data_IF_474587005845
#
_entry.id   IF_474587005845
#
_cell.length_a   1.000
_cell.length_b   1.000
_cell.length_c   1.000
_cell.angle_alpha   90.00
_cell.angle_beta   90.00
_cell.angle_gamma   90.00
#
_symmetry.space_group_name_H-M   'P 1'
#
loop_
_entity.id
_entity.type
_entity.pdbx_description
1 polymer ?
2 non-polymer ?
3 non-polymer ?
4 water ?
#
# COMPACT_ATOMS: atom_id res chain seq x y z
N UNK A 24 2.43 -20.12 20.89
CA UNK A 24 3.77 -19.89 21.40
C UNK A 24 4.28 -18.51 20.98
N UNK A 25 4.61 -17.63 21.94
CA UNK A 25 5.12 -16.28 21.69
C UNK A 25 6.36 -16.05 22.57
N UNK A 26 7.53 -16.45 22.04
CA UNK A 26 8.81 -16.50 22.74
C UNK A 26 9.69 -15.27 22.44
N UNK A 27 9.51 -14.20 23.24
CA UNK A 27 10.17 -12.90 23.01
C UNK A 27 10.96 -12.33 24.19
N UNK A 28 11.08 -13.06 25.32
CA UNK A 28 11.82 -12.56 26.47
C UNK A 28 13.33 -12.61 26.22
N UNK A 29 14.15 -12.03 27.12
CA UNK A 29 13.81 -11.36 28.37
C UNK A 29 13.22 -9.91 28.24
N UNK A 30 13.43 -9.23 27.10
CA UNK A 30 13.03 -7.82 26.91
C UNK A 30 11.51 -7.53 26.90
N UNK A 31 10.67 -8.40 26.32
CA UNK A 31 9.23 -8.14 26.18
C UNK A 31 8.32 -9.07 26.98
N UNK A 32 7.33 -8.50 27.72
CA UNK A 32 6.41 -9.25 28.61
C UNK A 32 4.95 -8.72 28.56
N UNK A 33 4.04 -9.36 29.33
CA UNK A 33 2.61 -9.01 29.47
C UNK A 33 1.92 -8.89 28.10
N UNK A 34 1.80 -10.02 27.40
CA UNK A 34 1.25 -10.07 26.05
C UNK A 34 -0.27 -10.01 26.02
N UNK A 35 -0.83 -9.38 24.96
CA UNK A 35 -2.28 -9.29 24.72
C UNK A 35 -2.54 -9.29 23.21
N UNK A 36 -3.42 -10.19 22.75
CA UNK A 36 -3.77 -10.36 21.33
C UNK A 36 -4.34 -9.09 20.69
N UNK A 37 -3.84 -8.72 19.50
CA UNK A 37 -4.29 -7.56 18.72
C UNK A 37 -5.10 -8.10 17.54
N UNK A 38 -4.44 -8.90 16.70
CA UNK A 38 -5.06 -9.46 15.51
C UNK A 38 -4.27 -10.64 14.95
N UNK A 39 -4.75 -11.18 13.82
CA UNK A 39 -4.15 -12.32 13.16
C UNK A 39 -4.42 -12.21 11.66
N UNK A 40 -3.57 -12.83 10.85
CA UNK A 40 -3.72 -12.83 9.39
C UNK A 40 -2.91 -13.96 8.77
N UNK A 41 -2.81 -13.98 7.44
CA UNK A 41 -2.04 -15.02 6.75
C UNK A 41 -0.55 -14.98 7.18
N UNK A 42 -0.02 -13.77 7.42
CA UNK A 42 1.34 -13.53 7.93
C UNK A 42 1.67 -14.22 9.26
N UNK A 43 0.67 -14.36 10.14
CA UNK A 43 0.87 -14.91 11.48
C UNK A 43 0.01 -14.15 12.48
N UNK A 44 0.57 -13.77 13.63
CA UNK A 44 -0.16 -13.12 14.72
C UNK A 44 0.60 -11.93 15.27
N UNK A 45 -0.14 -10.89 15.66
CA UNK A 45 0.43 -9.70 16.24
C UNK A 45 -0.18 -9.49 17.64
N UNK A 46 0.67 -9.10 18.60
CA UNK A 46 0.27 -8.84 19.98
C UNK A 46 0.88 -7.53 20.37
N UNK A 47 0.48 -7.03 21.54
CA UNK A 47 1.10 -5.88 22.16
C UNK A 47 1.95 -6.48 23.31
N UNK A 48 3.06 -5.84 23.68
CA UNK A 48 3.97 -6.33 24.74
C UNK A 48 4.70 -5.16 25.39
N UNK A 49 5.10 -5.31 26.66
CA UNK A 49 5.85 -4.24 27.33
C UNK A 49 7.32 -4.37 27.01
N UNK A 50 7.94 -3.28 26.56
CA UNK A 50 9.37 -3.23 26.28
C UNK A 50 10.05 -2.87 27.61
N UNK A 56 4.84 0.12 25.92
CA UNK A 56 4.33 -0.99 25.12
C UNK A 56 4.66 -0.87 23.64
N UNK A 57 4.82 -2.03 22.98
CA UNK A 57 5.18 -2.14 21.56
C UNK A 57 4.29 -3.20 20.91
N UNK A 58 4.31 -3.28 19.56
CA UNK A 58 3.59 -4.31 18.82
C UNK A 58 4.64 -5.35 18.46
N UNK A 59 4.28 -6.63 18.51
CA UNK A 59 5.19 -7.70 18.12
C UNK A 59 4.42 -8.67 17.27
N UNK A 60 4.96 -9.01 16.10
CA UNK A 60 4.35 -9.97 15.19
C UNK A 60 5.26 -11.18 15.03
N UNK A 61 4.67 -12.37 15.04
CA UNK A 61 5.38 -13.65 14.88
C UNK A 61 5.18 -14.12 13.45
N UNK A 62 6.28 -14.34 12.72
CA UNK A 62 6.27 -14.79 11.32
C UNK A 62 6.95 -16.15 11.27
N UNK A 63 6.37 -17.15 10.60
CA UNK A 63 6.95 -18.48 10.50
C UNK A 63 6.96 -18.88 9.03
N UNK A 64 7.82 -18.26 8.20
CA UNK A 64 7.76 -18.37 6.73
C UNK A 64 8.67 -19.39 6.02
N UNK A 65 9.54 -20.07 6.72
CA UNK A 65 10.62 -20.79 6.07
C UNK A 65 10.26 -22.03 5.28
N UNK A 66 9.01 -22.53 5.34
CA UNK A 66 8.66 -23.70 4.55
C UNK A 66 8.37 -23.36 3.11
N UNK A 67 8.14 -22.06 2.76
CA UNK A 67 7.78 -21.68 1.42
C UNK A 67 8.52 -20.48 0.89
N UNK A 68 8.99 -20.60 -0.36
CA UNK A 68 9.75 -19.56 -1.04
C UNK A 68 8.97 -18.22 -1.02
N UNK A 69 7.67 -18.24 -1.35
CA UNK A 69 6.90 -16.99 -1.37
C UNK A 69 6.87 -16.28 -0.03
N UNK A 70 6.67 -17.03 1.06
CA UNK A 70 6.57 -16.40 2.37
C UNK A 70 7.94 -15.83 2.75
N UNK A 71 9.05 -16.51 2.36
CA UNK A 71 10.41 -16.00 2.64
C UNK A 71 10.63 -14.72 1.88
N UNK A 72 10.20 -14.66 0.60
CA UNK A 72 10.34 -13.44 -0.22
C UNK A 72 9.63 -12.28 0.47
N UNK A 73 8.37 -12.48 0.94
CA UNK A 73 7.62 -11.38 1.60
C UNK A 73 8.25 -10.95 2.91
N UNK A 74 8.82 -11.89 3.64
CA UNK A 74 9.46 -11.59 4.90
C UNK A 74 10.73 -10.79 4.64
N UNK A 75 11.55 -11.21 3.68
CA UNK A 75 12.82 -10.50 3.39
C UNK A 75 12.54 -9.11 2.86
N UNK A 76 11.48 -8.93 2.06
CA UNK A 76 11.13 -7.59 1.58
C UNK A 76 10.72 -6.70 2.73
N UNK A 77 9.80 -7.16 3.59
CA UNK A 77 9.34 -6.41 4.79
C UNK A 77 10.55 -5.94 5.60
N UNK A 78 11.46 -6.87 5.89
CA UNK A 78 12.60 -6.55 6.72
C UNK A 78 13.61 -5.65 6.03
N UNK A 79 14.09 -6.00 4.85
CA UNK A 79 15.11 -5.19 4.16
C UNK A 79 14.66 -3.76 3.92
N UNK A 80 13.42 -3.61 3.47
CA UNK A 80 12.93 -2.27 3.18
C UNK A 80 12.72 -1.46 4.46
N UNK A 81 12.01 -2.00 5.44
CA UNK A 81 11.72 -1.24 6.64
C UNK A 81 12.95 -0.89 7.43
N UNK A 82 14.00 -1.73 7.41
CA UNK A 82 15.24 -1.38 8.11
C UNK A 82 15.96 -0.22 7.43
N UNK A 83 15.78 -0.05 6.08
CA UNK A 83 16.42 1.00 5.30
C UNK A 83 15.63 2.31 5.21
N UNK A 84 14.38 2.33 5.72
CA UNK A 84 13.56 3.50 5.75
C UNK A 84 13.50 4.06 7.16
N UNK A 85 13.44 5.39 7.22
CA UNK A 85 13.22 6.11 8.46
C UNK A 85 12.38 7.32 8.13
N UNK A 86 11.11 7.23 8.46
CA UNK A 86 10.16 8.31 8.14
C UNK A 86 8.98 8.28 9.10
N UNK A 87 8.49 9.46 9.48
CA UNK A 87 7.40 9.57 10.45
C UNK A 87 6.13 8.87 10.05
N UNK A 88 5.85 8.75 8.75
CA UNK A 88 4.61 8.14 8.25
C UNK A 88 4.81 6.76 7.69
N UNK A 89 5.90 6.09 8.12
CA UNK A 89 6.18 4.71 7.74
C UNK A 89 6.48 3.95 9.01
N UNK A 90 5.82 2.80 9.26
CA UNK A 90 6.08 2.04 10.48
C UNK A 90 7.55 1.61 10.51
N UNK A 91 8.19 1.71 11.64
CA UNK A 91 9.60 1.27 11.61
C UNK A 91 9.70 -0.16 12.08
N UNK A 92 10.91 -0.69 12.09
CA UNK A 92 11.21 -1.96 12.76
C UNK A 92 12.14 -1.56 13.90
N UNK A 93 11.70 -1.76 15.14
CA UNK A 93 12.47 -1.40 16.34
C UNK A 93 13.41 -2.51 16.79
N UNK A 94 13.01 -3.78 16.57
CA UNK A 94 13.81 -4.92 17.00
C UNK A 94 13.34 -6.16 16.24
N UNK A 95 14.21 -7.18 16.13
CA UNK A 95 13.85 -8.42 15.47
C UNK A 95 14.44 -9.54 16.33
N UNK A 96 13.60 -10.49 16.75
CA UNK A 96 14.03 -11.61 17.58
C UNK A 96 14.00 -12.86 16.73
N UNK A 97 15.08 -13.62 16.78
CA UNK A 97 15.14 -14.93 16.14
C UNK A 97 16.27 -15.73 16.78
N UNK A 98 16.32 -17.02 16.49
CA UNK A 98 17.32 -17.92 17.06
C UNK A 98 18.75 -17.51 16.70
N UNK A 99 19.74 -17.93 17.49
CA UNK A 99 21.13 -17.53 17.23
C UNK A 99 21.78 -18.23 16.04
N UNK A 100 21.19 -19.30 15.50
CA UNK A 100 21.76 -19.99 14.36
C UNK A 100 20.69 -20.24 13.34
N UNK A 101 21.10 -20.41 12.10
CA UNK A 101 20.18 -20.65 10.99
C UNK A 101 19.46 -21.98 11.19
N UNK A 102 20.17 -22.96 11.72
CA UNK A 102 19.60 -24.27 12.01
C UNK A 102 18.39 -24.19 12.97
N UNK A 103 18.47 -23.33 13.98
CA UNK A 103 17.48 -23.21 15.03
C UNK A 103 16.42 -22.21 14.71
N UNK A 104 16.65 -21.37 13.69
CA UNK A 104 15.68 -20.36 13.33
C UNK A 104 14.46 -20.91 12.60
N UNK A 105 13.30 -20.86 13.26
CA UNK A 105 12.03 -21.31 12.65
C UNK A 105 11.04 -20.19 12.57
N UNK A 106 11.12 -19.21 13.49
CA UNK A 106 10.20 -18.09 13.54
C UNK A 106 11.01 -16.82 13.53
N UNK A 107 10.36 -15.72 13.26
CA UNK A 107 10.98 -14.40 13.36
C UNK A 107 9.94 -13.47 13.98
N UNK A 108 10.32 -12.73 15.03
CA UNK A 108 9.43 -11.79 15.71
C UNK A 108 9.89 -10.39 15.33
N UNK A 109 9.00 -9.57 14.78
CA UNK A 109 9.31 -8.23 14.35
C UNK A 109 8.62 -7.26 15.31
N UNK A 110 9.40 -6.41 15.95
CA UNK A 110 8.91 -5.48 16.96
C UNK A 110 8.74 -4.11 16.33
N UNK A 111 7.55 -3.52 16.48
CA UNK A 111 7.26 -2.23 15.88
C UNK A 111 6.53 -1.33 16.87
N UNK A 112 6.47 -0.03 16.56
CA UNK A 112 5.73 0.92 17.41
C UNK A 112 4.28 0.50 17.50
N UNK A 113 3.71 0.61 18.69
CA UNK A 113 2.33 0.23 18.92
C UNK A 113 1.44 1.40 18.51
N UNK A 114 0.38 1.13 17.74
CA UNK A 114 -0.60 2.13 17.33
C UNK A 114 -1.93 1.72 17.93
N UNK A 115 -3.00 2.49 17.72
CA UNK A 115 -4.30 2.22 18.35
C UNK A 115 -5.30 1.54 17.48
N UNK A 116 -5.26 1.80 16.16
CA UNK A 116 -6.21 1.19 15.28
C UNK A 116 -5.70 1.32 13.86
N UNK A 117 -6.51 0.95 12.90
CA UNK A 117 -6.14 1.15 11.50
C UNK A 117 -7.32 1.80 10.81
N UNK A 118 -7.10 2.33 9.61
CA UNK A 118 -8.16 3.04 8.90
C UNK A 118 -9.35 2.15 8.52
N UNK A 119 -9.13 0.87 8.30
CA UNK A 119 -10.23 -0.07 8.00
C UNK A 119 -11.19 -0.13 9.18
N UNK A 120 -10.65 -0.33 10.38
CA UNK A 120 -11.47 -0.42 11.61
C UNK A 120 -12.16 0.91 11.89
N UNK A 121 -11.43 2.04 11.75
CA UNK A 121 -12.00 3.35 12.00
C UNK A 121 -13.19 3.63 11.09
N UNK A 122 -13.08 3.26 9.82
CA UNK A 122 -14.17 3.50 8.87
C UNK A 122 -15.39 2.62 9.12
N UNK A 123 -15.29 1.53 9.89
CA UNK A 123 -16.46 0.71 10.21
C UNK A 123 -17.35 1.42 11.23
N UNK A 124 -16.76 2.27 12.10
CA UNK A 124 -17.48 2.92 13.19
C UNK A 124 -17.66 4.44 13.10
N UNK A 125 -16.82 5.16 12.32
CA UNK A 125 -16.86 6.61 12.25
C UNK A 125 -16.95 7.15 10.83
N UNK A 126 -17.77 8.20 10.64
CA UNK A 126 -17.78 8.99 9.41
C UNK A 126 -16.76 10.09 9.70
N UNK A 127 -15.77 10.23 8.83
CA UNK A 127 -14.72 11.23 9.01
C UNK A 127 -15.09 12.57 8.43
N UNK A 128 -14.79 13.61 9.18
CA UNK A 128 -14.93 14.97 8.70
C UNK A 128 -13.92 15.20 7.61
N UNK A 129 -14.18 16.19 6.77
CA UNK A 129 -13.27 16.55 5.69
C UNK A 129 -11.90 16.89 6.23
N UNK A 130 -11.82 17.62 7.34
CA UNK A 130 -10.48 18.00 7.81
C UNK A 130 -9.65 16.81 8.35
N UNK A 131 -10.29 15.75 8.81
CA UNK A 131 -9.56 14.53 9.13
C UNK A 131 -9.12 13.81 7.86
N UNK A 132 -10.01 13.73 6.87
CA UNK A 132 -9.66 13.11 5.59
C UNK A 132 -8.44 13.83 5.00
N UNK A 133 -8.49 15.15 4.98
CA UNK A 133 -7.40 15.95 4.42
C UNK A 133 -6.07 15.65 5.09
N UNK A 134 -6.06 15.66 6.43
CA UNK A 134 -4.84 15.40 7.16
C UNK A 134 -4.34 13.95 6.99
N UNK A 135 -5.24 12.97 7.00
CA UNK A 135 -4.83 11.61 6.77
C UNK A 135 -4.28 11.45 5.37
N UNK A 136 -4.96 12.02 4.36
CA UNK A 136 -4.46 11.91 2.99
C UNK A 136 -3.08 12.57 2.85
N UNK A 137 -2.90 13.72 3.46
CA UNK A 137 -1.60 14.39 3.43
C UNK A 137 -0.51 13.42 3.95
N UNK A 138 -0.75 12.78 5.11
CA UNK A 138 0.24 11.86 5.67
C UNK A 138 0.50 10.65 4.78
N UNK A 139 -0.58 10.08 4.19
CA UNK A 139 -0.38 8.96 3.27
C UNK A 139 0.59 9.40 2.15
N UNK A 140 0.31 10.55 1.52
CA UNK A 140 1.10 11.01 0.41
C UNK A 140 2.50 11.45 0.84
N UNK A 141 2.67 11.98 2.06
CA UNK A 141 4.00 12.35 2.57
C UNK A 141 4.85 11.09 2.71
N UNK A 142 4.27 10.03 3.33
CA UNK A 142 5.01 8.76 3.44
C UNK A 142 5.27 8.18 2.06
N UNK A 143 4.28 8.20 1.18
CA UNK A 143 4.47 7.64 -0.16
C UNK A 143 5.54 8.38 -0.96
N UNK A 144 5.68 9.72 -0.73
CA UNK A 144 6.74 10.46 -1.40
C UNK A 144 8.08 9.85 -1.03
N UNK A 145 8.30 9.58 0.25
CA UNK A 145 9.55 8.98 0.72
C UNK A 145 9.74 7.59 0.09
N UNK A 146 8.68 6.76 0.09
CA UNK A 146 8.80 5.41 -0.47
C UNK A 146 9.21 5.50 -1.94
N UNK A 147 8.51 6.33 -2.73
CA UNK A 147 8.76 6.45 -4.15
C UNK A 147 10.12 7.10 -4.40
N UNK A 148 10.61 7.97 -3.52
CA UNK A 148 11.92 8.58 -3.70
C UNK A 148 13.06 7.57 -3.52
N UNK A 149 12.76 6.46 -2.82
CA UNK A 149 13.71 5.35 -2.66
C UNK A 149 13.56 4.37 -3.84
N UNK A 150 12.78 4.69 -4.88
CA UNK A 150 12.56 3.80 -6.01
C UNK A 150 11.82 2.55 -5.57
N UNK A 151 11.02 2.59 -4.52
CA UNK A 151 10.23 1.46 -4.03
C UNK A 151 8.76 1.72 -4.29
N UNK A 152 8.03 0.64 -4.57
CA UNK A 152 6.61 0.63 -4.74
C UNK A 152 6.01 -0.17 -3.58
N UNK A 153 4.97 0.32 -2.93
CA UNK A 153 4.35 -0.43 -1.85
C UNK A 153 3.54 -1.61 -2.36
N UNK A 154 2.65 -1.31 -3.32
CA UNK A 154 1.85 -2.28 -4.07
C UNK A 154 0.73 -2.93 -3.32
N UNK A 155 0.41 -2.49 -2.08
CA UNK A 155 -0.75 -3.03 -1.42
C UNK A 155 -1.35 -2.02 -0.48
N UNK A 156 -1.40 -0.76 -0.93
CA UNK A 156 -2.00 0.25 -0.07
C UNK A 156 -3.50 0.05 0.02
N UNK A 157 -4.02 0.11 1.24
CA UNK A 157 -5.43 -0.08 1.55
C UNK A 157 -5.66 0.37 2.97
N UNK A 158 -6.90 0.58 3.39
CA UNK A 158 -7.14 1.09 4.75
C UNK A 158 -6.52 0.28 5.87
N UNK A 159 -6.52 -1.06 5.77
CA UNK A 159 -5.98 -1.88 6.84
C UNK A 159 -4.48 -1.79 6.97
N UNK A 160 -3.78 -1.21 5.98
CA UNK A 160 -2.33 -1.02 6.04
C UNK A 160 -1.96 0.41 6.43
N UNK A 161 -2.90 1.16 7.01
CA UNK A 161 -2.69 2.52 7.47
C UNK A 161 -3.06 2.58 8.94
N UNK A 162 -2.04 2.60 9.78
CA UNK A 162 -2.21 2.60 11.23
C UNK A 162 -2.39 3.99 11.74
N UNK A 163 -3.25 4.16 12.76
CA UNK A 163 -3.60 5.44 13.35
C UNK A 163 -3.54 5.45 14.86
N UNK A 164 -3.35 6.63 15.44
CA UNK A 164 -3.45 6.79 16.88
C UNK A 164 -4.39 7.97 17.18
N UNK A 165 -4.67 8.23 18.47
CA UNK A 165 -5.61 9.29 18.85
C UNK A 165 -5.09 10.69 18.50
N UNK A 166 -3.76 10.89 18.40
CA UNK A 166 -3.22 12.17 17.94
C UNK A 166 -3.29 12.29 16.41
N UNK A 167 -3.93 11.32 15.72
CA UNK A 167 -4.14 11.31 14.28
C UNK A 167 -2.85 11.14 13.49
N UNK A 168 -1.81 10.58 14.10
CA UNK A 168 -0.60 10.22 13.36
C UNK A 168 -0.98 9.01 12.55
N UNK A 169 -0.48 8.94 11.34
CA UNK A 169 -0.72 7.85 10.42
C UNK A 169 0.59 7.26 9.96
N UNK A 170 0.66 5.91 9.94
CA UNK A 170 1.83 5.20 9.50
C UNK A 170 1.44 4.12 8.53
N UNK A 171 2.15 4.07 7.41
CA UNK A 171 1.99 3.06 6.39
C UNK A 171 2.72 1.80 6.81
N UNK A 172 2.04 0.65 6.73
CA UNK A 172 2.65 -0.61 7.09
C UNK A 172 2.45 -1.65 5.97
N UNK A 173 3.14 -2.80 6.11
CA UNK A 173 3.09 -3.98 5.26
C UNK A 173 3.74 -3.81 3.90
N UNK A 174 5.03 -4.07 3.82
CA UNK A 174 5.83 -4.01 2.62
C UNK A 174 6.13 -5.42 2.06
N UNK A 175 5.29 -6.37 2.39
CA UNK A 175 5.50 -7.75 1.91
C UNK A 175 5.38 -7.93 0.40
N UNK A 176 4.61 -7.06 -0.26
CA UNK A 176 4.46 -7.11 -1.72
C UNK A 176 5.22 -5.99 -2.39
N UNK A 177 6.07 -5.29 -1.66
CA UNK A 177 6.81 -4.18 -2.23
C UNK A 177 7.82 -4.63 -3.24
N UNK A 178 8.18 -3.76 -4.16
CA UNK A 178 9.17 -4.04 -5.20
C UNK A 178 9.95 -2.78 -5.50
N UNK A 179 11.12 -2.93 -6.08
CA UNK A 179 11.85 -1.85 -6.63
C UNK A 179 11.16 -1.53 -7.95
N UNK A 180 10.93 -0.23 -8.23
CA UNK A 180 10.25 0.17 -9.46
C UNK A 180 11.06 -0.26 -10.70
N UNK A 181 10.35 -0.64 -11.75
CA UNK A 181 10.99 -1.16 -12.95
C UNK A 181 10.06 -0.85 -14.12
N UNK A 182 9.92 0.45 -14.48
CA UNK A 182 9.01 0.83 -15.55
C UNK A 182 9.32 0.21 -16.89
N UNK A 183 10.59 -0.08 -17.18
CA UNK A 183 10.95 -0.68 -18.45
C UNK A 183 10.47 -2.12 -18.57
N UNK A 184 10.12 -2.81 -17.47
CA UNK A 184 9.64 -4.20 -17.47
C UNK A 184 8.24 -4.35 -16.85
N UNK A 185 7.45 -3.31 -16.99
CA UNK A 185 6.08 -3.29 -16.44
C UNK A 185 5.09 -4.08 -17.32
N UNK A 186 5.41 -4.31 -18.58
CA UNK A 186 4.46 -4.93 -19.49
C UNK A 186 4.15 -6.39 -19.20
N UNK A 187 2.85 -6.76 -19.32
CA UNK A 187 2.39 -8.12 -19.24
C UNK A 187 1.12 -8.22 -20.09
N UNK A 188 0.62 -9.45 -20.26
CA UNK A 188 -0.57 -9.68 -21.05
C UNK A 188 -1.86 -9.27 -20.38
N UNK A 189 -2.92 -9.30 -21.13
CA UNK A 189 -4.28 -9.04 -20.71
C UNK A 189 -4.73 -10.16 -19.75
N UNK A 190 -5.38 -9.74 -18.65
CA UNK A 190 -5.95 -10.66 -17.64
C UNK A 190 -4.89 -11.56 -16.99
N UNK A 191 -3.70 -10.95 -16.68
CA UNK A 191 -2.58 -11.61 -16.00
C UNK A 191 -2.89 -11.58 -14.50
N UNK A 192 -2.71 -12.72 -13.85
CA UNK A 192 -2.98 -12.89 -12.42
C UNK A 192 -2.17 -11.90 -11.60
N UNK A 193 -2.74 -11.43 -10.50
CA UNK A 193 -2.13 -10.41 -9.65
C UNK A 193 -2.36 -10.76 -8.20
N UNK A 194 -1.43 -10.40 -7.30
CA UNK A 194 -1.58 -10.81 -5.91
C UNK A 194 -2.18 -9.74 -5.02
N UNK A 195 -1.88 -8.45 -5.25
CA UNK A 195 -2.34 -7.44 -4.32
C UNK A 195 -3.85 -7.29 -4.27
N UNK A 196 -4.34 -6.73 -3.17
CA UNK A 196 -5.75 -6.62 -2.85
C UNK A 196 -6.63 -6.08 -3.99
N UNK A 197 -7.63 -6.90 -4.38
CA UNK A 197 -8.45 -6.63 -5.56
C UNK A 197 -9.02 -5.24 -5.66
N UNK A 198 -9.68 -4.78 -4.58
CA UNK A 198 -10.44 -3.54 -4.65
C UNK A 198 -9.60 -2.30 -4.91
N UNK A 199 -8.28 -2.41 -4.69
CA UNK A 199 -7.38 -1.26 -4.81
C UNK A 199 -6.47 -1.36 -6.01
N UNK A 200 -6.74 -2.29 -6.94
CA UNK A 200 -5.97 -2.50 -8.17
C UNK A 200 -6.32 -1.52 -9.26
N UNK A 201 -5.30 -0.90 -9.85
CA UNK A 201 -5.51 0.02 -10.97
C UNK A 201 -6.01 -0.75 -12.19
N UNK A 202 -6.70 -0.06 -13.10
CA UNK A 202 -7.24 -0.76 -14.25
C UNK A 202 -6.20 -1.42 -15.09
N UNK A 203 -5.04 -0.82 -15.22
CA UNK A 203 -3.99 -1.38 -16.06
C UNK A 203 -3.48 -2.73 -15.56
N UNK A 204 -3.65 -3.07 -14.28
CA UNK A 204 -3.25 -4.40 -13.82
C UNK A 204 -3.97 -5.49 -14.60
N UNK A 205 -5.23 -5.25 -14.99
CA UNK A 205 -6.02 -6.23 -15.70
C UNK A 205 -5.81 -6.16 -17.19
N UNK A 206 -5.14 -5.09 -17.67
CA UNK A 206 -5.01 -4.86 -19.10
C UNK A 206 -3.60 -5.08 -19.65
N UNK A 207 -2.58 -4.57 -18.98
CA UNK A 207 -1.22 -4.58 -19.52
C UNK A 207 -0.08 -4.36 -18.54
N UNK A 208 -0.31 -4.37 -17.21
CA UNK A 208 0.74 -3.98 -16.28
C UNK A 208 0.97 -4.98 -15.17
N UNK A 209 2.24 -5.18 -14.82
CA UNK A 209 2.66 -5.98 -13.69
C UNK A 209 2.73 -5.19 -12.38
N UNK A 210 2.41 -3.90 -12.39
CA UNK A 210 2.44 -3.11 -11.16
C UNK A 210 3.86 -2.76 -10.75
N UNK A 211 4.75 -2.48 -11.73
CA UNK A 211 6.14 -2.12 -11.47
C UNK A 211 6.38 -0.63 -11.70
N UNK A 212 5.32 0.22 -11.68
CA UNK A 212 5.54 1.67 -11.80
C UNK A 212 4.79 2.35 -10.64
N UNK A 213 5.27 3.54 -10.29
CA UNK A 213 4.78 4.32 -9.18
C UNK A 213 3.29 4.65 -9.27
N UNK A 214 2.76 4.75 -10.49
CA UNK A 214 1.36 5.02 -10.72
C UNK A 214 0.42 3.99 -10.09
N UNK A 215 0.90 2.76 -9.86
CA UNK A 215 0.06 1.75 -9.26
C UNK A 215 -0.35 2.17 -7.83
N UNK A 216 0.59 2.82 -7.11
CA UNK A 216 0.27 3.21 -5.74
C UNK A 216 -0.67 4.38 -5.68
N UNK A 217 -0.52 5.35 -6.63
CA UNK A 217 -1.39 6.50 -6.66
C UNK A 217 -2.82 6.05 -6.85
N UNK A 218 -3.08 5.08 -7.73
CA UNK A 218 -4.45 4.60 -7.92
C UNK A 218 -5.01 4.12 -6.55
N UNK A 219 -4.22 3.30 -5.84
CA UNK A 219 -4.68 2.81 -4.55
C UNK A 219 -5.00 3.93 -3.56
N UNK A 220 -4.16 4.97 -3.55
CA UNK A 220 -4.45 6.12 -2.69
C UNK A 220 -5.75 6.79 -3.09
N UNK A 221 -6.03 6.91 -4.41
CA UNK A 221 -7.29 7.48 -4.86
C UNK A 221 -8.45 6.64 -4.33
N UNK A 222 -8.29 5.29 -4.36
CA UNK A 222 -9.34 4.41 -3.80
C UNK A 222 -9.54 4.66 -2.31
N UNK A 223 -8.47 4.89 -1.58
CA UNK A 223 -8.56 5.13 -0.13
C UNK A 223 -9.25 6.44 0.11
N UNK A 224 -8.90 7.48 -0.67
CA UNK A 224 -9.61 8.74 -0.51
C UNK A 224 -11.10 8.59 -0.73
N UNK A 225 -11.48 7.92 -1.79
CA UNK A 225 -12.92 7.73 -2.05
C UNK A 225 -13.56 6.99 -0.88
N UNK A 226 -12.88 5.99 -0.34
CA UNK A 226 -13.40 5.23 0.78
C UNK A 226 -13.56 6.05 2.05
N UNK A 227 -12.63 6.99 2.29
CA UNK A 227 -12.80 7.88 3.46
C UNK A 227 -13.99 8.82 3.24
N UNK A 228 -14.27 9.22 1.98
CA UNK A 228 -15.36 10.16 1.73
C UNK A 228 -16.74 9.56 1.92
N UNK A 229 -16.90 8.22 1.78
CA UNK A 229 -18.23 7.58 1.88
C UNK A 229 -18.30 6.37 2.82
N UNK A 230 -17.18 5.93 3.43
CA UNK A 230 -17.11 4.73 4.26
C UNK A 230 -17.46 3.45 3.53
N UNK A 231 -17.28 3.42 2.22
CA UNK A 231 -17.51 2.23 1.42
C UNK A 231 -16.47 2.18 0.35
N UNK A 232 -15.98 0.99 -0.01
CA UNK A 232 -15.03 0.90 -1.10
C UNK A 232 -15.66 1.38 -2.40
N UNK A 233 -14.89 2.13 -3.19
CA UNK A 233 -15.43 2.70 -4.42
C UNK A 233 -15.61 1.64 -5.53
N UNK A 234 -14.68 0.67 -5.62
CA UNK A 234 -14.75 -0.37 -6.64
C UNK A 234 -14.63 -1.78 -6.00
N UNK A 235 -15.73 -2.26 -5.37
CA UNK A 235 -15.71 -3.55 -4.68
C UNK A 235 -15.97 -4.68 -5.67
N UNK A 236 -15.00 -4.96 -6.53
CA UNK A 236 -15.17 -6.06 -7.49
C UNK A 236 -15.34 -7.36 -6.71
N UNK A 237 -16.25 -8.24 -7.16
CA UNK A 237 -16.48 -9.49 -6.47
C UNK A 237 -15.53 -10.58 -6.95
N UNK A 238 -14.79 -10.33 -8.02
CA UNK A 238 -13.84 -11.26 -8.61
C UNK A 238 -12.95 -10.47 -9.61
N UNK A 239 -11.91 -11.11 -10.16
CA UNK A 239 -10.87 -10.48 -11.01
C UNK A 239 -11.39 -9.52 -12.13
N UNK A 240 -12.18 -9.97 -13.16
CA UNK A 240 -12.60 -9.07 -14.24
C UNK A 240 -13.65 -8.10 -13.74
N UNK A 241 -14.41 -8.51 -12.70
CA UNK A 241 -15.44 -7.63 -12.14
C UNK A 241 -14.80 -6.38 -11.62
N UNK A 242 -13.55 -6.44 -11.20
CA UNK A 242 -12.85 -5.23 -10.76
C UNK A 242 -12.76 -4.18 -11.87
N UNK A 243 -12.47 -4.60 -13.11
CA UNK A 243 -12.44 -3.66 -14.24
C UNK A 243 -13.86 -3.19 -14.55
N UNK A 244 -14.90 -4.04 -14.38
CA UNK A 244 -16.29 -3.62 -14.61
C UNK A 244 -16.61 -2.44 -13.71
N UNK A 245 -16.25 -2.55 -12.44
CA UNK A 245 -16.55 -1.49 -11.48
C UNK A 245 -15.83 -0.19 -11.90
N UNK A 246 -14.55 -0.29 -12.29
CA UNK A 246 -13.78 0.91 -12.65
C UNK A 246 -14.37 1.61 -13.87
N UNK A 247 -14.63 0.82 -14.92
CA UNK A 247 -15.20 1.40 -16.15
C UNK A 247 -16.62 1.86 -15.94
N UNK A 248 -17.35 1.27 -14.97
CA UNK A 248 -18.71 1.70 -14.69
C UNK A 248 -18.75 3.15 -14.18
N UNK A 249 -17.70 3.60 -13.46
CA UNK A 249 -17.64 4.97 -12.96
C UNK A 249 -16.85 5.88 -13.90
N UNK A 250 -15.67 5.46 -14.38
CA UNK A 250 -14.85 6.32 -15.25
C UNK A 250 -15.43 6.45 -16.64
N UNK A 251 -16.21 5.49 -17.07
CA UNK A 251 -16.75 5.49 -18.42
C UNK A 251 -15.73 4.92 -19.38
N UNK A 252 -16.09 4.88 -20.66
CA UNK A 252 -15.22 4.32 -21.67
C UNK A 252 -13.93 5.10 -21.80
N UNK A 253 -12.79 4.42 -21.97
CA UNK A 253 -11.54 5.14 -22.18
C UNK A 253 -11.54 5.88 -23.52
N UNK A 254 -10.81 6.98 -23.57
CA UNK A 254 -10.70 7.76 -24.79
C UNK A 254 -9.88 7.03 -25.84
N UNK A 255 -9.98 7.49 -27.07
CA UNK A 255 -9.21 6.90 -28.16
C UNK A 255 -7.73 7.00 -27.87
N UNK A 256 -7.28 8.13 -27.34
CA UNK A 256 -5.86 8.31 -27.00
C UNK A 256 -5.46 7.33 -25.91
N UNK A 257 -6.32 7.09 -24.91
CA UNK A 257 -5.97 6.10 -23.89
C UNK A 257 -5.93 4.68 -24.42
N UNK A 258 -6.78 4.34 -25.38
CA UNK A 258 -6.74 3.04 -26.05
C UNK A 258 -5.48 2.92 -26.88
N UNK A 259 -5.00 4.04 -27.47
CA UNK A 259 -3.77 4.03 -28.25
C UNK A 259 -2.55 3.70 -27.37
N UNK A 260 -2.62 3.95 -26.03
CA UNK A 260 -1.58 3.64 -25.05
C UNK A 260 -1.76 2.22 -24.43
N UNK A 261 -2.75 1.41 -24.89
CA UNK A 261 -3.08 0.16 -24.14
C UNK A 261 -2.13 -1.05 -24.37
N UNK A 262 -1.26 -0.99 -25.38
CA UNK A 262 -0.20 -1.96 -25.67
C UNK A 262 -0.71 -3.28 -26.28
N UNK A 263 -1.53 -4.00 -25.53
CA UNK A 263 -1.95 -5.32 -25.91
C UNK A 263 -3.11 -5.38 -26.88
N UNK A 264 -2.99 -6.23 -27.89
CA UNK A 264 -4.05 -6.51 -28.84
C UNK A 264 -5.32 -6.93 -28.12
N UNK A 265 -5.19 -7.87 -27.18
CA UNK A 265 -6.36 -8.40 -26.52
C UNK A 265 -7.00 -7.40 -25.59
N UNK A 266 -6.23 -6.48 -25.02
CA UNK A 266 -6.84 -5.45 -24.15
C UNK A 266 -7.54 -4.45 -25.04
N UNK A 267 -6.93 -4.03 -26.15
CA UNK A 267 -7.56 -3.10 -27.07
C UNK A 267 -8.86 -3.69 -27.61
N UNK A 268 -8.84 -4.92 -28.05
CA UNK A 268 -10.03 -5.57 -28.60
C UNK A 268 -11.14 -5.66 -27.54
N UNK A 269 -10.79 -5.98 -26.31
CA UNK A 269 -11.78 -6.04 -25.25
C UNK A 269 -12.43 -4.66 -25.03
N UNK A 270 -11.62 -3.62 -24.89
CA UNK A 270 -12.22 -2.32 -24.63
C UNK A 270 -13.04 -1.86 -25.81
N UNK A 271 -12.59 -2.11 -27.04
CA UNK A 271 -13.36 -1.72 -28.23
C UNK A 271 -14.70 -2.43 -28.35
N UNK A 272 -14.80 -3.63 -27.76
CA UNK A 272 -16.01 -4.45 -27.81
C UNK A 272 -17.13 -4.01 -26.87
N UNK A 273 -16.81 -3.17 -25.91
CA UNK A 273 -17.74 -2.75 -24.88
C UNK A 273 -18.67 -1.68 -25.42
N UNK A 274 -19.91 -1.63 -24.93
CA UNK A 274 -20.75 -0.50 -25.28
C UNK A 274 -20.16 0.77 -24.65
N UNK A 275 -20.46 1.91 -25.29
CA UNK A 275 -20.04 3.20 -24.76
C UNK A 275 -20.71 3.41 -23.42
N UNK A 276 -19.95 3.87 -22.43
CA UNK A 276 -20.38 4.13 -21.05
C UNK A 276 -19.91 5.55 -20.73
N UNK A 277 -20.80 6.40 -20.21
CA UNK A 277 -20.42 7.74 -19.82
C UNK A 277 -19.90 7.75 -18.41
N UNK A 278 -19.01 8.68 -18.14
CA UNK A 278 -18.40 8.93 -16.83
C UNK A 278 -19.50 9.31 -15.81
N UNK A 279 -19.49 8.69 -14.61
CA UNK A 279 -20.41 9.03 -13.51
C UNK A 279 -19.71 10.24 -12.79
N UNK A 280 -20.38 11.40 -12.66
CA UNK A 280 -19.73 12.56 -12.04
C UNK A 280 -19.32 12.30 -10.60
N UNK A 281 -18.14 12.77 -10.19
CA UNK A 281 -17.69 12.55 -8.84
C UNK A 281 -18.66 13.19 -7.83
N UNK A 282 -19.25 14.36 -8.18
CA UNK A 282 -20.18 15.04 -7.28
C UNK A 282 -21.55 14.33 -7.14
N UNK A 283 -21.87 13.36 -8.00
CA UNK A 283 -23.06 12.54 -7.82
C UNK A 283 -22.72 11.37 -6.91
N UNK A 284 -21.47 10.82 -7.01
CA UNK A 284 -21.08 9.74 -6.12
C UNK A 284 -20.82 10.26 -4.72
N UNK A 285 -20.27 11.47 -4.62
CA UNK A 285 -19.88 12.09 -3.36
C UNK A 285 -20.47 13.49 -3.26
N UNK A 286 -21.79 13.59 -3.07
CA UNK A 286 -22.49 14.85 -3.05
C UNK A 286 -22.14 15.82 -1.92
N UNK A 287 -21.57 15.31 -0.81
CA UNK A 287 -21.22 16.16 0.33
C UNK A 287 -19.73 16.43 0.42
N UNK A 288 -18.94 15.92 -0.55
CA UNK A 288 -17.51 16.11 -0.49
C UNK A 288 -17.06 17.47 -0.97
N UNK A 289 -15.91 17.87 -0.45
CA UNK A 289 -15.25 19.09 -0.81
C UNK A 289 -14.86 19.05 -2.30
N UNK A 290 -15.11 20.15 -3.04
CA UNK A 290 -14.81 20.17 -4.49
C UNK A 290 -13.32 19.94 -4.78
N UNK A 291 -12.42 20.47 -3.92
CA UNK A 291 -11.00 20.29 -4.15
C UNK A 291 -10.63 18.83 -3.90
N UNK A 292 -11.28 18.17 -2.92
CA UNK A 292 -11.01 16.74 -2.68
C UNK A 292 -11.40 15.91 -3.93
N UNK A 293 -12.55 16.25 -4.56
CA UNK A 293 -12.98 15.54 -5.76
C UNK A 293 -12.11 15.83 -6.97
N UNK A 294 -11.52 17.03 -7.05
CA UNK A 294 -10.63 17.33 -8.16
C UNK A 294 -9.37 16.48 -8.01
N UNK A 295 -8.85 16.38 -6.81
CA UNK A 295 -7.66 15.53 -6.59
C UNK A 295 -8.00 14.07 -6.81
N UNK A 296 -9.15 13.62 -6.33
CA UNK A 296 -9.61 12.25 -6.54
C UNK A 296 -9.63 11.93 -8.05
N UNK A 297 -10.20 12.83 -8.86
CA UNK A 297 -10.26 12.64 -10.30
C UNK A 297 -8.85 12.38 -10.87
N UNK A 298 -7.86 13.17 -10.42
CA UNK A 298 -6.51 13.07 -10.93
C UNK A 298 -5.79 11.81 -10.47
N UNK A 299 -6.09 11.30 -9.27
CA UNK A 299 -5.49 10.04 -8.83
C UNK A 299 -6.17 8.86 -9.51
N UNK A 300 -7.50 8.95 -9.74
CA UNK A 300 -8.26 7.88 -10.39
C UNK A 300 -8.36 8.12 -11.89
N UNK A 301 -7.27 8.52 -12.52
CA UNK A 301 -7.16 8.68 -13.97
C UNK A 301 -6.86 7.31 -14.59
N UNK A 302 -7.61 6.96 -15.64
CA UNK A 302 -7.45 5.67 -16.29
C UNK A 302 -6.05 5.40 -16.83
N UNK A 303 -5.50 6.34 -17.56
CA UNK A 303 -4.20 6.17 -18.19
C UNK A 303 -3.13 6.44 -17.12
N UNK A 304 -2.30 5.45 -16.79
CA UNK A 304 -1.30 5.68 -15.77
C UNK A 304 -0.29 6.75 -16.14
N UNK A 305 -0.04 6.99 -17.41
CA UNK A 305 0.91 8.01 -17.83
C UNK A 305 0.37 9.41 -17.57
N UNK A 306 -0.96 9.57 -17.50
CA UNK A 306 -1.59 10.84 -17.22
C UNK A 306 -1.96 11.03 -15.75
N UNK A 307 -1.87 9.98 -14.96
CA UNK A 307 -2.21 9.99 -13.54
C UNK A 307 -1.23 10.87 -12.77
N UNK A 308 -1.76 11.62 -11.81
CA UNK A 308 -0.95 12.51 -10.98
C UNK A 308 0.12 11.70 -10.25
N UNK A 309 1.31 12.27 -10.09
CA UNK A 309 2.39 11.65 -9.33
C UNK A 309 2.37 12.20 -7.90
N UNK A 310 3.05 11.51 -6.99
CA UNK A 310 2.95 11.84 -5.58
C UNK A 310 3.31 13.28 -5.26
N UNK A 311 4.35 13.85 -5.87
CA UNK A 311 4.70 15.23 -5.54
C UNK A 311 3.66 16.20 -6.03
N UNK A 312 3.05 15.91 -7.17
CA UNK A 312 1.97 16.77 -7.67
C UNK A 312 0.78 16.68 -6.76
N UNK A 313 0.47 15.50 -6.26
CA UNK A 313 -0.65 15.34 -5.38
C UNK A 313 -0.45 16.14 -4.10
N UNK A 314 0.75 16.11 -3.52
CA UNK A 314 1.04 16.89 -2.35
C UNK A 314 0.83 18.41 -2.59
N UNK A 315 1.14 18.85 -3.81
CA UNK A 315 1.00 20.25 -4.23
C UNK A 315 -0.40 20.64 -4.66
N UNK A 316 -1.38 19.73 -4.63
CA UNK A 316 -2.73 20.03 -5.05
C UNK A 316 -3.41 20.97 -4.06
N UNK A 317 -4.33 21.85 -4.54
CA UNK A 317 -4.99 22.75 -3.62
C UNK A 317 -5.67 22.12 -2.43
N UNK A 318 -6.17 20.90 -2.56
CA UNK A 318 -6.84 20.27 -1.42
C UNK A 318 -5.94 20.19 -0.21
N UNK A 319 -4.63 19.98 -0.44
CA UNK A 319 -3.65 19.79 0.63
C UNK A 319 -2.80 21.03 0.92
N UNK A 320 -3.22 22.21 0.39
CA UNK A 320 -2.45 23.43 0.53
C UNK A 320 -2.12 23.84 1.95
N UNK A 321 -2.99 23.54 2.91
CA UNK A 321 -2.69 23.98 4.28
C UNK A 321 -1.52 23.21 4.90
N UNK A 322 -1.22 22.02 4.38
CA UNK A 322 -0.14 21.19 4.91
C UNK A 322 1.08 21.14 4.03
N UNK A 323 0.95 21.43 2.75
CA UNK A 323 2.07 21.31 1.83
C UNK A 323 3.29 22.12 2.19
N UNK A 324 4.42 21.42 2.33
CA UNK A 324 5.68 22.06 2.65
C UNK A 324 6.76 21.09 2.22
N UNK A 325 7.29 21.27 0.98
CA UNK A 325 8.32 20.34 0.47
C UNK A 325 9.52 20.20 1.38
N UNK A 326 9.89 21.27 2.14
CA UNK A 326 11.00 21.21 3.05
C UNK A 326 10.76 20.29 4.26
N UNK A 327 9.47 19.93 4.52
CA UNK A 327 9.10 19.06 5.61
C UNK A 327 8.50 17.77 5.07
N UNK A 328 8.83 17.40 3.83
CA UNK A 328 8.39 16.17 3.15
C UNK A 328 9.66 15.48 2.66
N UNK A 329 10.37 14.82 3.57
CA UNK A 329 11.68 14.28 3.24
C UNK A 329 11.68 13.15 2.23
N UNK A 330 12.85 12.97 1.61
CA UNK A 330 13.12 11.93 0.67
C UNK A 330 14.21 11.02 1.22
N UNK A 331 14.33 9.87 0.58
CA UNK A 331 15.31 8.87 1.01
C UNK A 331 16.69 9.26 0.59
N UNK A 332 17.67 8.92 1.45
CA UNK A 332 19.08 9.28 1.21
C UNK A 332 19.68 8.72 -0.12
N UNK A 333 19.15 7.61 -0.63
CA UNK A 333 19.59 7.05 -1.90
C UNK A 333 18.56 6.06 -2.39
N UNK A 334 18.46 5.77 -3.67
CA UNK A 334 17.46 4.77 -4.04
C UNK A 334 17.90 3.32 -3.71
N UNK A 335 16.94 2.39 -3.78
CA UNK A 335 17.22 0.96 -3.84
C UNK A 335 17.61 0.74 -5.30
N UNK A 344 15.37 -17.14 -6.30
CA UNK A 344 16.20 -17.70 -5.24
C UNK A 344 15.43 -18.77 -4.46
N UNK A 345 16.03 -19.93 -4.17
CA UNK A 345 15.34 -20.96 -3.38
C UNK A 345 15.11 -20.50 -1.92
N UNK A 346 14.12 -21.12 -1.24
CA UNK A 346 13.78 -20.77 0.15
C UNK A 346 14.96 -20.88 1.12
N UNK A 347 15.92 -21.79 0.86
CA UNK A 347 17.10 -21.98 1.69
C UNK A 347 18.05 -20.79 1.58
N UNK A 348 18.23 -20.24 0.37
CA UNK A 348 19.06 -19.04 0.17
C UNK A 348 18.36 -17.85 0.80
N UNK A 349 17.05 -17.73 0.61
CA UNK A 349 16.29 -16.64 1.23
C UNK A 349 16.38 -16.69 2.76
N UNK A 350 16.41 -17.90 3.36
CA UNK A 350 16.55 -18.02 4.82
C UNK A 350 17.89 -17.45 5.27
N UNK A 351 18.96 -17.75 4.53
CA UNK A 351 20.30 -17.23 4.82
C UNK A 351 20.30 -15.70 4.76
N UNK A 352 19.62 -15.14 3.74
CA UNK A 352 19.56 -13.69 3.62
C UNK A 352 18.76 -13.04 4.76
N UNK A 353 17.66 -13.67 5.21
CA UNK A 353 16.89 -13.17 6.33
C UNK A 353 17.74 -13.24 7.62
N UNK A 354 18.49 -14.33 7.77
CA UNK A 354 19.38 -14.50 8.91
C UNK A 354 20.39 -13.33 8.95
N UNK A 355 21.06 -13.06 7.82
CA UNK A 355 22.04 -11.97 7.72
C UNK A 355 21.44 -10.58 7.95
N UNK A 356 20.24 -10.35 7.39
CA UNK A 356 19.55 -9.06 7.51
C UNK A 356 19.11 -8.75 8.95
N UNK A 357 18.84 -9.81 9.76
CA UNK A 357 18.41 -9.65 11.15
C UNK A 357 19.56 -9.69 12.15
N UNK A 358 20.81 -9.94 11.70
CA UNK A 358 21.97 -10.06 12.57
C UNK A 358 22.27 -8.85 13.45
N UNK A 359 21.91 -7.64 13.01
CA UNK A 359 22.19 -6.42 13.78
C UNK A 359 21.47 -6.31 15.13
N UNK A 360 20.38 -7.08 15.33
CA UNK A 360 19.61 -7.09 16.57
C UNK A 360 20.07 -8.13 17.58
N UNK A 361 21.09 -8.94 17.25
CA UNK A 361 21.60 -9.94 18.18
C UNK A 361 22.56 -9.30 19.20
N UNK A 362 22.52 -9.73 20.48
CA UNK A 362 23.43 -9.18 21.50
C UNK A 362 24.85 -9.73 21.34
X LIG B 1 -8.34 -12.38 -7.88
X LIG B 1 -8.76 -12.71 -6.52
X LIG B 1 -6.89 -12.05 -7.90
X LIG B 1 -9.13 -11.19 -8.32
X LIG B 1 -8.56 -13.54 -8.81
X LIG C 1 -0.32 -12.98 -23.48
X LIG C 1 0.10 -14.38 -23.62
X LIG C 1 -0.78 -12.82 -22.05
X LIG C 1 -1.56 -12.83 -24.27
X LIG C 1 0.72 -11.92 -23.74
X LIG D 1 5.07 -8.66 8.72
X LIG D 1 4.69 -8.52 7.57
X LIG D 1 5.33 -9.14 6.55
X LIG D 1 6.31 -10.19 6.74
X LIG D 1 5.70 -11.48 6.31
X LIG D 1 4.59 -11.55 5.44
X LIG D 1 3.86 -12.81 5.13
X LIG D 1 2.64 -12.78 4.46
X LIG D 1 1.93 -13.94 4.23
X LIG D 1 2.40 -15.17 4.69
X LIG D 1 1.55 -16.38 4.61
X LIG D 1 0.45 -16.43 3.87
X LIG D 1 0.02 -17.71 4.06
X LIG D 1 -1.16 -18.19 3.36
X LIG D 1 0.86 -18.33 4.90
X LIG D 1 1.84 -17.54 5.26
X LIG D 1 3.63 -15.21 5.34
X LIG D 1 4.36 -14.05 5.55
X LIG D 1 4.04 -10.25 4.84
X LIG D 1 4.93 -9.06 5.14
X LIG D 1 3.49 -7.65 7.25
X LIG D 1 2.80 -7.22 8.51
X LIG D 1 1.98 -8.28 9.14
X LIG D 1 1.18 -7.54 10.19
X LIG D 1 1.75 -6.17 8.21
X LIG D 1 1.01 -6.15 9.56
X LIG D 1 -0.80 -5.92 9.23
X LIG D 1 -1.06 -4.27 8.58
X LIG D 1 1.57 -5.08 10.49
X LIG D 1 2.62 -4.52 10.25
X LIG D 1 0.76 -4.79 11.53
X LIG D 1 1.06 -3.91 12.61
X LIG D 1 0.01 -3.60 13.48
X LIG D 1 2.34 -3.38 12.81
X LIG D 1 2.58 -2.50 13.85
X LIG D 1 1.53 -2.15 14.67
X LIG D 1 0.23 -2.66 14.49
X LIG D 1 1.46 -1.31 15.73
X LIG D 1 0.21 -1.24 16.23
X LIG D 1 -0.60 -2.02 15.53
X LIG D 1 -2.06 -2.15 15.83
X LIG D 1 -2.53 -1.89 17.11
X LIG D 1 -3.89 -1.92 17.37
X LIG D 1 -2.99 -2.45 14.84
X LIG D 1 -4.33 -2.51 15.07
X LIG D 1 -4.74 -2.26 16.31
X LIG D 1 -6.09 -2.30 16.49
X LIG D 1 -6.69 -2.54 17.82
X LIG D 1 -8.09 -2.00 17.69
X LIG D 1 -6.67 -4.00 18.18
X LIG D 1 3.45 -6.87 9.19
X LIG D 1 7.19 -9.96 6.14
X LIG D 1 6.67 -10.29 7.77
X LIG D 1 6.18 -12.37 6.72
X LIG D 1 2.20 -11.86 4.09
X LIG D 1 0.98 -13.87 3.70
X LIG D 1 -1.61 -19.02 3.88
X LIG D 1 -0.88 -18.52 2.36
X LIG D 1 -1.92 -17.42 3.24
X LIG D 1 0.76 -19.37 5.22
X LIG D 1 4.04 -16.15 5.69
X LIG D 1 5.33 -14.17 6.03
X LIG D 1 3.04 -10.07 5.23
X LIG D 1 3.90 -10.30 3.76
X LIG D 1 5.82 -9.09 4.51
X LIG D 1 4.46 -8.10 4.89
X LIG D 1 2.77 -8.11 6.59
X LIG D 1 3.84 -6.77 6.72
X LIG D 1 1.34 -8.77 8.40
X LIG D 1 2.60 -9.08 9.53
X LIG D 1 1.70 -7.54 11.15
X LIG D 1 0.23 -8.03 10.40
X LIG D 1 1.14 -6.45 7.37
X LIG D 1 2.21 -5.21 7.94
X LIG D 1 -2.05 -4.16 8.15
X LIG D 1 -0.31 -4.02 7.84
X LIG D 1 -0.98 -3.62 9.45
X LIG D 1 -0.16 -5.20 11.56
X LIG D 1 -0.96 -4.07 13.42
X LIG D 1 3.20 -3.58 12.17
X LIG D 1 3.57 -2.08 14.00
X LIG D 1 2.20 -0.74 16.13
X LIG D 1 -1.85 -1.69 17.94
X LIG D 1 -4.24 -1.64 18.37
X LIG D 1 -2.71 -2.63 13.81
X LIG D 1 -6.20 -1.98 18.61
X LIG D 1 -8.74 -2.66 17.14
X LIG D 1 -8.10 -1.04 17.18
X LIG D 1 -8.55 -1.85 18.66
X LIG D 1 -6.68 -4.63 17.30
X LIG D 1 -7.51 -4.28 18.80
X LIG D 1 -5.77 -4.28 18.76
#
# INVERSE_FOLDING_TARGET
MAHHHHHHMAAAAAAGPEMVRGQVFDVGPRYTNLSYIGEGAYGMVCSAYDNLNKVRVAIKKISPFEHQTYCQRTLREIKILLRFRHENIIGINDIIRAPTIEQMKDVYIVQDLMETDLYKLLKTQHLSNDHICYFLYQILRGLKYIHSANVLHRDLKPSNLLLNTTCDLKICDFGLARVADPDHDHTGFLTEYVATRWYRAPEIMLNSKGYTKSIDIWSVGCILAEMLSNRPIFPGKHYLDQLNHILGILGSPSQEDLNCIINLKARNYLLSLPHKNKVPWNRLFPNADSKALDLLDKMLTFNPHKRIEVEQALAHPYLEQYYDPSDEPIAEAPFKFDMELDDLPKEKLKELIFEETARFQPGYRS
SO4 S O1 O2 O3 O4
SO4 S O1 O2 O3 O4
G67 O2 C21 N5 C26 C25 C24 C27 C32 C31 C30 C33 N8 N7 C35 C34 N6 C29 C28 C23 C22 C20 N4 C18 C17 C19 C16 S C36 C15 O1 N3 C11 C10 C12 C13 C14 C9 N1 N2 C8 C6 C5 C4 C7 N C3 O C1 C2 C H1 H29 H30 H28 H34 H33 H36 H37 H38 H35 H32 H31 H27 H26 H25 H24 H23 H22 H19 H18 H17 H16 H21 H20 H41 H39 H40 H15 H12 H13 H14 H H10 H9 H11 H5 H8 H7 H6 H3 H2 H4
#
